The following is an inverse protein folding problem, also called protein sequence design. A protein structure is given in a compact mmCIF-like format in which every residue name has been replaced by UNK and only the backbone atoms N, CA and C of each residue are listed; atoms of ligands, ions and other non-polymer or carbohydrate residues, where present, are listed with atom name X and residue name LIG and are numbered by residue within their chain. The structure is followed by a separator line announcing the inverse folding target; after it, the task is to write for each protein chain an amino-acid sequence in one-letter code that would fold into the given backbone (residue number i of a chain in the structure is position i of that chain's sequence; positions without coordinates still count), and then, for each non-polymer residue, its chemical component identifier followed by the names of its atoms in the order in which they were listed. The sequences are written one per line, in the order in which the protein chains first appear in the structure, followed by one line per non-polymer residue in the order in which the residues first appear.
data_IF_996025362831
#
_entry.id   IF_996025362831
#
_cell.length_a   1.000
_cell.length_b   1.000
_cell.length_c   1.000
_cell.angle_alpha   90.00
_cell.angle_beta   90.00
_cell.angle_gamma   90.00
#
_symmetry.space_group_name_H-M   'P 1'
#
loop_
_entity.id
_entity.type
_entity.pdbx_description
1 polymer ?
#
# COMPACT_ATOMS: atom_id res chain seq x y z
N UNK A 1 -11.14 -46.89 -5.13
CA UNK A 1 -12.54 -46.93 -4.84
C UNK A 1 -13.04 -45.41 -5.56
N UNK A 2 -13.54 -45.18 -6.78
CA UNK A 2 -14.09 -45.71 -7.98
C UNK A 2 -15.76 -45.45 -6.98
N UNK A 3 -16.18 -44.48 -7.69
CA UNK A 3 -17.44 -44.45 -8.95
C UNK A 3 -17.86 -43.34 -9.39
N UNK A 4 -17.21 -43.02 -10.32
CA UNK A 4 -17.54 -41.65 -11.37
C UNK A 4 -19.28 -41.99 -11.80
N UNK A 5 -20.18 -40.75 -11.57
CA UNK A 5 -21.56 -40.88 -11.68
C UNK A 5 -21.39 -39.76 -12.86
N UNK A 6 -20.54 -40.81 -13.80
CA UNK A 6 -21.02 -39.87 -15.63
C UNK A 6 -22.04 -41.18 -16.81
N UNK A 7 -22.86 -40.90 -15.98
CA UNK A 7 -24.37 -42.35 -17.05
C UNK A 7 -25.63 -42.04 -16.74
N UNK A 8 -25.97 -40.59 -17.00
CA UNK A 8 -27.28 -40.17 -16.96
C UNK A 8 -27.97 -39.73 -18.39
N UNK A 9 -27.10 -39.81 -19.36
CA UNK A 9 -27.62 -38.58 -20.52
C UNK A 9 -27.88 -40.47 -21.66
N UNK A 10 -28.76 -40.04 -22.07
CA UNK A 10 -29.54 -41.64 -22.86
C UNK A 10 -30.65 -42.77 -22.59
N UNK A 11 -31.49 -42.12 -21.69
CA UNK A 11 -33.01 -42.48 -21.53
C UNK A 11 -33.63 -41.70 -22.88
N UNK A 12 -33.35 -42.66 -23.58
CA UNK A 12 -34.26 -42.30 -25.36
C UNK A 12 -35.22 -42.19 -24.72
N UNK A 13 -36.17 -41.16 -24.98
CA UNK A 13 -37.43 -41.25 -25.78
C UNK A 13 -37.58 -41.95 -26.75
N UNK A 14 -38.26 -42.92 -26.42
CA UNK A 14 -38.51 -43.79 -27.69
C UNK A 14 -39.46 -44.67 -27.14
N UNK A 15 -40.25 -44.25 -25.77
CA UNK A 15 -41.55 -45.21 -25.38
C UNK A 15 -42.99 -43.90 -25.75
N UNK A 16 -42.72 -42.96 -26.50
CA UNK A 16 -44.08 -42.41 -26.60
C UNK A 16 -44.45 -42.23 -28.13
N UNK A 17 -44.06 -42.93 -28.58
CA UNK A 17 -44.58 -43.61 -30.23
C UNK A 17 -45.50 -44.70 -30.21
N UNK A 18 -45.92 -45.03 -28.73
CA UNK A 18 -46.56 -46.55 -29.05
C UNK A 18 -48.28 -45.86 -28.84
N UNK A 19 -48.50 -45.65 -30.12
CA UNK A 19 -50.29 -46.20 -30.39
C UNK A 19 -51.17 -45.00 -30.05
N UNK A 20 -51.02 -43.38 -30.46
CA UNK A 20 -51.81 -42.76 -30.88
C UNK A 20 -52.23 -43.30 -32.39
N UNK A 21 -52.62 -44.83 -32.02
CA UNK A 21 -53.38 -45.39 -33.33
C UNK A 21 -54.86 -44.02 -33.10
N UNK A 22 -55.08 -43.40 -33.96
CA UNK A 22 -56.08 -42.92 -34.43
C UNK A 22 -56.39 -44.56 -34.26
N UNK A 23 -57.99 -45.00 -33.79
CA UNK A 23 -59.00 -46.27 -33.92
C UNK A 23 -59.91 -45.09 -34.88
N UNK A 24 -59.32 -45.43 -36.39
CA UNK A 24 -59.60 -45.50 -37.46
C UNK A 24 -59.88 -46.88 -37.86
N UNK A 25 -61.07 -47.39 -37.25
CA UNK A 25 -61.45 -48.73 -37.40
C UNK A 25 -61.90 -48.09 -38.96
N UNK A 26 -61.74 -48.95 -39.80
CA UNK A 26 -62.55 -48.20 -41.32
C UNK A 26 -64.01 -48.97 -40.70
N UNK A 27 -65.00 -48.41 -41.86
CA UNK A 27 -66.27 -48.59 -41.58
C UNK A 27 -67.21 -49.82 -41.74
N UNK A 28 -66.20 -50.21 -42.60
CA UNK A 28 -66.23 -51.68 -42.56
C UNK A 28 -66.19 -52.98 -41.35
N UNK A 29 -65.03 -52.82 -40.56
CA UNK A 29 -65.19 -52.93 -38.84
C UNK A 29 -66.02 -52.37 -38.02
N UNK A 30 -66.22 -51.67 -38.29
CA UNK A 30 -67.61 -50.81 -37.64
C UNK A 30 -68.90 -51.46 -37.69
N UNK A 31 -69.19 -52.29 -38.42
CA UNK A 31 -71.00 -52.92 -38.87
C UNK A 31 -70.33 -54.56 -38.05
N UNK A 32 -69.06 -55.48 -38.40
CA UNK A 32 -69.44 -56.50 -37.51
C UNK A 32 -69.73 -56.83 -36.44
N UNK A 33 -68.71 -55.41 -35.75
CA UNK A 33 -68.57 -55.48 -34.53
C UNK A 33 -70.15 -54.82 -33.97
N UNK A 34 -70.82 -53.99 -34.38
CA UNK A 34 -72.19 -53.98 -34.22
C UNK A 34 -72.99 -55.10 -34.38
N UNK A 35 -73.06 -56.70 -35.38
CA UNK A 35 -73.39 -57.40 -34.44
C UNK A 35 -73.22 -58.04 -33.42
N UNK A 36 -72.17 -58.03 -33.34
CA UNK A 36 -71.50 -58.46 -31.49
C UNK A 36 -72.55 -58.17 -30.59
N UNK A 37 -72.94 -57.13 -30.56
CA UNK A 37 -73.61 -56.35 -29.58
C UNK A 37 -75.21 -57.48 -29.64
N UNK A 38 -75.41 -57.20 -30.75
CA UNK A 38 -76.51 -57.53 -30.90
C UNK A 38 -77.22 -59.20 -30.17
N UNK A 39 -75.73 -59.64 -30.89
CA UNK A 39 -75.59 -60.98 -29.63
C UNK A 39 -75.38 -61.28 -28.19
N UNK A 40 -74.74 -60.10 -27.93
CA UNK A 40 -75.04 -60.69 -26.50
C UNK A 40 -76.08 -60.62 -25.32
N UNK A 41 -75.97 -61.69 -24.47
CA UNK A 41 -76.98 -61.81 -23.64
C UNK A 41 -76.95 -61.35 -22.15
N UNK A 42 -75.82 -61.12 -21.87
CA UNK A 42 -75.12 -60.66 -20.87
C UNK A 42 -74.14 -58.79 -20.68
N UNK A 43 -74.89 -58.08 -19.63
CA UNK A 43 -74.27 -57.36 -19.57
C UNK A 43 -72.58 -57.27 -19.67
N UNK A 44 -71.79 -56.72 -20.22
CA UNK A 44 -70.05 -56.62 -20.65
C UNK A 44 -69.50 -56.25 -19.12
N UNK A 45 -70.45 -55.47 -18.49
CA UNK A 45 -69.46 -54.84 -17.07
C UNK A 45 -69.98 -55.41 -16.06
N UNK A 46 -71.51 -56.00 -15.88
CA UNK A 46 -72.14 -56.66 -14.56
C UNK A 46 -72.54 -57.72 -14.44
N UNK A 47 -72.67 -58.34 -15.42
CA UNK A 47 -72.86 -59.59 -16.13
C UNK A 47 -74.35 -60.00 -16.45
N UNK A 48 -75.13 -58.99 -15.80
CA UNK A 48 -76.89 -58.74 -16.16
C UNK A 48 -77.77 -59.89 -17.07
N UNK A 49 -78.61 -60.51 -17.24
CA UNK A 49 -79.04 -61.08 -18.42
C UNK A 49 -80.26 -60.04 -19.40
N UNK A 50 -80.16 -59.68 -20.30
CA UNK A 50 -80.63 -58.40 -20.76
C UNK A 50 -82.31 -58.85 -20.75
N UNK A 51 -82.35 -60.30 -20.95
CA UNK A 51 -84.09 -61.46 -20.79
C UNK A 51 -84.74 -60.71 -19.50
N UNK A 52 -83.95 -60.42 -18.59
CA UNK A 52 -84.65 -59.79 -17.32
C UNK A 52 -85.01 -58.73 -17.32
N UNK A 53 -84.03 -57.89 -17.90
CA UNK A 53 -83.78 -56.22 -17.62
C UNK A 53 -84.68 -55.54 -18.83
N UNK A 54 -85.03 -56.27 -19.85
CA UNK A 54 -85.95 -55.65 -21.48
C UNK A 54 -84.76 -55.08 -21.76
N UNK A 55 -85.71 -54.90 -23.38
CA UNK A 55 -85.02 -54.94 -24.04
C UNK A 55 -84.51 -53.23 -23.94
N UNK A 56 -85.35 -52.60 -23.60
CA UNK A 56 -85.10 -50.96 -23.84
C UNK A 56 -83.56 -50.65 -23.09
N UNK A 57 -83.19 -51.77 -22.28
CA UNK A 57 -82.57 -51.35 -21.25
C UNK A 57 -81.07 -51.81 -21.26
N UNK A 58 -81.14 -52.71 -22.54
CA UNK A 58 -79.85 -52.84 -23.61
C UNK A 58 -79.06 -51.65 -24.22
N UNK A 59 -78.10 -51.48 -24.24
CA UNK A 59 -77.36 -50.27 -24.88
C UNK A 59 -75.76 -50.48 -25.49
N UNK A 60 -75.58 -50.11 -26.42
CA UNK A 60 -74.02 -50.60 -27.13
C UNK A 60 -73.31 -49.52 -26.65
N UNK A 61 -71.86 -49.83 -26.39
CA UNK A 61 -70.63 -49.07 -25.96
C UNK A 61 -70.08 -48.60 -27.53
N UNK A 62 -70.18 -47.40 -27.65
CA UNK A 62 -69.42 -46.72 -29.10
C UNK A 62 -67.77 -47.18 -28.82
N UNK A 63 -67.24 -47.26 -28.46
CA UNK A 63 -65.65 -47.83 -27.91
C UNK A 63 -65.43 -49.12 -27.82
N UNK A 64 -66.26 -50.04 -27.20
CA UNK A 64 -65.78 -51.22 -27.19
C UNK A 64 -66.88 -52.16 -27.69
N UNK A 65 -67.86 -51.65 -28.16
CA UNK A 65 -68.97 -51.97 -29.63
C UNK A 65 -69.60 -53.47 -28.36
N UNK A 66 -69.47 -53.68 -27.01
CA UNK A 66 -70.24 -54.29 -26.41
C UNK A 66 -71.58 -54.21 -25.82
N UNK A 67 -72.76 -55.08 -25.24
CA UNK A 67 -73.78 -54.76 -24.46
C UNK A 67 -73.51 -54.75 -23.19
N UNK A 68 -73.96 -53.39 -22.78
CA UNK A 68 -74.04 -52.66 -21.17
C UNK A 68 -75.73 -52.32 -20.99
N UNK A 69 -76.04 -52.81 -19.44
CA UNK A 69 -76.92 -52.61 -19.09
C UNK A 69 -76.94 -50.65 -18.76
N UNK A 70 -78.16 -49.92 -19.04
CA UNK A 70 -78.17 -48.65 -19.05
C UNK A 70 -77.18 -47.82 -17.99
N UNK A 71 -77.92 -49.06 -17.02
CA UNK A 71 -76.72 -48.70 -15.31
C UNK A 71 -75.40 -48.51 -15.76
N UNK A 72 -74.61 -49.31 -16.52
CA UNK A 72 -73.23 -49.19 -16.64
C UNK A 72 -72.98 -48.20 -18.08
N UNK A 73 -73.77 -47.68 -18.54
CA UNK A 73 -73.83 -46.57 -19.91
C UNK A 73 -74.38 -45.24 -19.49
N UNK A 74 -74.86 -44.68 -18.09
CA UNK A 74 -75.14 -44.16 -17.94
C UNK A 74 -74.79 -42.29 -18.35
N UNK A 75 -73.30 -42.40 -18.74
CA UNK A 75 -73.40 -41.28 -19.51
C UNK A 75 -73.12 -41.37 -21.12
N UNK A 76 -73.64 -40.13 -21.76
CA UNK A 76 -73.47 -39.72 -23.40
C UNK A 76 -72.33 -38.56 -23.27
N UNK A 77 -71.32 -39.42 -24.38
CA UNK A 77 -69.90 -38.20 -24.80
C UNK A 77 -69.69 -37.76 -25.82
N UNK A 78 -69.90 -36.85 -26.26
CA UNK A 78 -70.01 -36.22 -27.86
C UNK A 78 -68.76 -37.02 -28.47
N UNK A 79 -69.18 -37.63 -29.39
CA UNK A 79 -68.13 -38.23 -30.24
C UNK A 79 -67.96 -37.26 -31.53
N UNK A 80 -66.56 -36.80 -31.54
CA UNK A 80 -66.09 -35.79 -32.63
C UNK A 80 -65.84 -35.94 -33.87
N UNK A 81 -65.73 -37.20 -34.02
CA UNK A 81 -65.47 -38.19 -35.10
C UNK A 81 -67.23 -38.37 -35.71
N UNK A 82 -68.45 -39.03 -35.13
CA UNK A 82 -69.59 -38.65 -35.58
C UNK A 82 -70.20 -37.45 -35.59
N UNK A 83 -69.69 -36.48 -35.09
CA UNK A 83 -70.57 -35.59 -34.40
C UNK A 83 -71.65 -35.75 -33.90
N UNK A 84 -72.09 -37.02 -32.48
CA UNK A 84 -73.07 -36.96 -32.29
C UNK A 84 -72.87 -37.35 -31.01
N UNK A 85 -73.84 -37.45 -30.27
CA UNK A 85 -73.69 -37.96 -28.51
C UNK A 85 -73.94 -39.35 -28.74
N UNK A 86 -72.69 -40.12 -28.09
CA UNK A 86 -72.07 -41.79 -28.29
C UNK A 86 -72.53 -41.97 -27.03
N UNK A 87 -72.77 -43.35 -26.43
CA UNK A 87 -72.36 -43.88 -25.48
C UNK A 87 -71.32 -44.96 -25.15
N UNK A 88 -70.86 -44.25 -23.98
CA UNK A 88 -69.65 -45.24 -23.26
C UNK A 88 -69.91 -45.93 -22.01
N UNK A 89 -69.35 -47.11 -22.19
CA UNK A 89 -69.67 -47.78 -20.91
C UNK A 89 -68.41 -47.48 -20.02
N UNK A 90 -69.28 -47.68 -18.24
CA UNK A 90 -68.20 -46.81 -17.25
C UNK A 90 -66.62 -47.73 -17.45
N UNK A 91 -66.57 -48.52 -17.75
CA UNK A 91 -64.75 -49.25 -18.10
C UNK A 91 -64.27 -48.14 -19.21
N UNK A 92 -64.41 -48.34 -20.08
CA UNK A 92 -64.03 -47.61 -21.77
C UNK A 92 -64.50 -45.92 -20.99
N UNK A 93 -65.04 -45.31 -20.53
CA UNK A 93 -64.98 -44.04 -20.10
C UNK A 93 -63.88 -44.12 -19.22
N UNK A 94 -63.31 -44.91 -17.86
CA UNK A 94 -62.64 -44.44 -16.80
C UNK A 94 -61.08 -44.70 -17.46
N UNK A 95 -61.44 -45.50 -18.67
CA UNK A 95 -59.68 -45.67 -19.26
C UNK A 95 -59.58 -44.10 -20.03
N UNK A 96 -60.47 -43.69 -21.01
CA UNK A 96 -60.49 -42.64 -21.60
C UNK A 96 -60.08 -41.28 -20.37
N UNK A 97 -60.45 -41.14 -19.41
CA UNK A 97 -60.30 -40.35 -18.77
C UNK A 97 -59.02 -40.33 -17.97
N UNK A 98 -58.33 -41.98 -17.63
CA UNK A 98 -56.96 -42.61 -17.09
C UNK A 98 -56.54 -41.46 -18.55
N UNK A 99 -56.28 -41.97 -19.62
CA UNK A 99 -55.56 -41.57 -20.70
C UNK A 99 -55.50 -40.27 -21.28
N UNK A 100 -56.41 -39.61 -21.37
CA UNK A 100 -56.67 -37.88 -22.01
C UNK A 100 -56.29 -37.42 -20.41
N UNK A 101 -56.66 -37.36 -19.08
CA UNK A 101 -56.53 -36.74 -18.36
C UNK A 101 -55.57 -37.11 -17.26
N UNK A 102 -55.79 -38.31 -16.84
CA UNK A 102 -54.87 -38.34 -15.63
C UNK A 102 -53.51 -38.66 -15.99
N UNK A 103 -53.10 -39.23 -16.89
CA UNK A 103 -51.78 -39.67 -17.53
C UNK A 103 -50.54 -38.44 -17.36
N UNK A 104 -51.17 -37.52 -18.96
CA UNK A 104 -50.87 -36.46 -18.83
C UNK A 104 -50.62 -35.11 -17.88
N UNK A 105 -51.48 -35.36 -17.27
CA UNK A 105 -51.26 -34.38 -15.34
C UNK A 105 -50.39 -35.10 -14.52
N UNK A 106 -50.19 -36.16 -14.51
CA UNK A 106 -49.01 -37.01 -13.88
C UNK A 106 -47.66 -36.99 -14.78
N UNK A 107 -47.23 -36.76 -15.75
CA UNK A 107 -46.15 -36.29 -16.40
C UNK A 107 -45.76 -34.93 -16.06
N UNK A 108 -46.79 -33.88 -16.30
CA UNK A 108 -46.94 -32.35 -15.90
C UNK A 108 -46.14 -32.36 -14.27
N UNK A 109 -46.79 -33.12 -13.44
CA UNK A 109 -46.25 -32.79 -12.06
C UNK A 109 -45.34 -33.56 -12.25
N UNK A 110 -45.03 -34.62 -12.41
CA UNK A 110 -43.52 -35.16 -12.47
C UNK A 110 -42.32 -34.56 -13.00
N UNK A 111 -42.89 -33.96 -13.97
CA UNK A 111 -41.95 -32.63 -14.80
C UNK A 111 -41.49 -31.28 -14.01
N UNK A 112 -42.65 -30.86 -13.31
CA UNK A 112 -42.43 -29.53 -12.38
C UNK A 112 -41.95 -30.15 -11.34
N UNK A 113 -41.84 -30.98 -10.65
CA UNK A 113 -41.09 -31.76 -9.50
C UNK A 113 -39.77 -31.92 -9.83
N UNK A 114 -39.09 -32.29 -10.72
CA UNK A 114 -37.83 -32.52 -11.38
C UNK A 114 -37.58 -31.44 -11.55
N UNK A 115 -37.75 -30.30 -12.02
CA UNK A 115 -37.87 -29.00 -11.97
C UNK A 115 -37.68 -27.93 -10.62
N UNK A 116 -38.64 -28.39 -9.64
CA UNK A 116 -38.21 -27.86 -8.23
C UNK A 116 -36.84 -28.26 -8.03
N UNK A 117 -36.76 -29.65 -8.15
CA UNK A 117 -35.87 -30.33 -7.41
C UNK A 117 -34.25 -29.63 -8.10
N UNK A 118 -34.02 -29.66 -9.39
CA UNK A 118 -32.85 -29.00 -9.75
C UNK A 118 -33.04 -27.49 -9.47
N UNK A 119 -33.63 -26.77 -9.27
CA UNK A 119 -33.70 -25.63 -8.64
C UNK A 119 -33.07 -25.11 -7.19
N UNK A 120 -33.84 -26.14 -6.40
CA UNK A 120 -33.19 -26.48 -4.84
C UNK A 120 -32.17 -26.86 -5.10
N UNK A 121 -31.46 -27.47 -5.41
CA UNK A 121 -30.21 -27.88 -5.90
C UNK A 121 -29.16 -26.69 -5.82
N UNK A 122 -29.60 -25.83 -7.17
CA UNK A 122 -28.79 -25.02 -7.37
C UNK A 122 -28.72 -23.75 -6.11
N UNK A 123 -30.15 -23.37 -5.96
CA UNK A 123 -30.02 -22.58 -4.19
C UNK A 123 -29.32 -22.80 -3.24
N UNK A 124 -28.88 -24.49 -2.98
CA UNK A 124 -27.89 -25.11 -2.13
C UNK A 124 -26.67 -24.78 -2.41
N UNK A 125 -26.18 -24.78 -3.41
CA UNK A 125 -25.26 -24.52 -4.41
C UNK A 125 -24.41 -23.14 -4.31
N UNK A 126 -25.35 -22.43 -4.87
CA UNK A 126 -25.50 -20.65 -4.18
C UNK A 126 -24.99 -20.23 -3.00
N UNK A 127 -25.73 -20.70 -1.96
CA UNK A 127 -25.94 -19.99 -0.45
C UNK A 127 -24.46 -20.97 0.18
N UNK A 128 -24.30 -22.28 -0.56
CA UNK A 128 -22.74 -22.97 0.01
C UNK A 128 -21.60 -21.58 -0.30
N UNK A 129 -21.91 -21.12 -1.89
CA UNK A 129 -20.46 -19.82 -2.52
C UNK A 129 -20.77 -18.78 -1.50
N UNK A 130 -22.11 -18.41 -1.14
CA UNK A 130 -21.92 -17.08 -0.43
C UNK A 130 -21.85 -17.18 1.12
N UNK A 131 -21.82 -18.41 1.52
CA UNK A 131 -20.70 -18.92 2.99
C UNK A 131 -19.34 -18.71 2.56
N UNK A 132 -19.15 -19.31 1.82
CA UNK A 132 -17.73 -19.32 1.32
C UNK A 132 -17.14 -18.10 1.08
N UNK A 133 -17.90 -17.38 0.20
CA UNK A 133 -17.73 -15.42 -0.31
C UNK A 133 -17.12 -15.08 1.33
N UNK A 134 -18.18 -14.96 2.01
CA UNK A 134 -18.61 -14.28 3.53
C UNK A 134 -17.67 -14.72 4.21
N UNK A 135 -16.96 -15.84 4.55
CA UNK A 135 -15.76 -16.44 5.02
C UNK A 135 -14.73 -15.35 4.76
N UNK A 136 -14.34 -15.62 3.14
CA UNK A 136 -12.90 -14.79 2.44
C UNK A 136 -13.42 -13.39 2.81
N UNK A 137 -14.55 -12.53 2.83
CA UNK A 137 -14.13 -11.57 3.65
C UNK A 137 -14.55 -11.15 4.65
N UNK A 138 -14.79 -11.57 5.71
CA UNK A 138 -14.37 -11.91 7.12
C UNK A 138 -12.55 -12.22 7.62
N UNK A 139 -12.14 -12.81 6.60
CA UNK A 139 -10.55 -13.23 6.77
C UNK A 139 -10.08 -11.62 6.38
N UNK A 140 -10.21 -11.32 5.16
CA UNK A 140 -10.16 -10.11 4.36
C UNK A 140 -9.67 -8.93 5.48
N UNK A 141 -11.49 -8.81 6.06
CA UNK A 141 -11.40 -7.90 7.06
C UNK A 141 -10.67 -7.80 8.07
N UNK A 142 -10.39 -9.06 8.71
CA UNK A 142 -9.56 -9.58 9.72
C UNK A 142 -7.93 -8.59 9.90
N UNK A 143 -7.22 -9.37 8.26
CA UNK A 143 -6.06 -8.57 7.22
C UNK A 143 -5.59 -7.07 7.63
N UNK A 144 -7.17 -6.28 7.17
CA UNK A 144 -7.20 -5.38 6.95
C UNK A 144 -6.61 -4.50 8.18
N UNK A 145 -7.65 -5.20 9.14
CA UNK A 145 -7.35 -4.49 10.98
C UNK A 145 -6.35 -5.10 11.44
N UNK A 146 -5.68 -6.02 11.08
CA UNK A 146 -4.35 -6.25 11.80
C UNK A 146 -3.00 -5.03 11.07
N UNK A 147 -3.34 -4.94 9.53
CA UNK A 147 -2.42 -4.17 9.45
C UNK A 147 -2.26 -2.48 9.54
N UNK A 148 -3.57 -2.15 9.46
CA UNK A 148 -4.02 -1.20 10.21
C UNK A 148 -3.06 -0.87 11.43
N UNK A 149 -3.64 -1.99 12.55
CA UNK A 149 -3.16 -1.72 14.12
C UNK A 149 -0.89 -1.57 13.58
N UNK A 150 -0.28 -2.23 12.94
CA UNK A 150 0.72 -2.44 12.57
C UNK A 150 1.25 -1.63 12.33
N UNK A 151 0.75 -0.79 10.75
CA UNK A 151 0.91 0.65 10.59
C UNK A 151 0.70 1.94 11.65
N UNK A 152 -0.11 1.37 12.52
CA UNK A 152 -0.02 3.24 13.18
C UNK A 152 1.13 2.75 14.16
N UNK A 153 1.54 1.33 15.06
CA UNK A 153 2.59 0.92 15.47
C UNK A 153 3.83 1.65 15.39
N UNK A 154 4.08 1.46 13.92
CA UNK A 154 4.94 1.83 13.19
C UNK A 154 4.97 2.74 13.21
N UNK A 155 3.87 3.73 12.80
CA UNK A 155 4.03 5.27 12.54
C UNK A 155 3.92 5.77 13.95
N UNK A 156 3.96 5.66 15.09
CA UNK A 156 3.61 5.98 16.23
C UNK A 156 5.41 5.73 16.83
N UNK A 157 6.35 4.76 16.70
CA UNK A 157 7.54 4.67 17.26
C UNK A 157 8.62 5.68 16.00
N UNK A 158 7.82 5.50 14.48
CA UNK A 158 8.51 7.47 13.78
C UNK A 158 8.19 8.25 14.88
N UNK A 159 6.85 8.91 15.23
CA UNK A 159 6.79 10.07 15.73
C UNK A 159 7.71 10.48 16.94
N UNK A 160 8.05 9.13 17.86
CA UNK A 160 8.72 9.50 18.68
C UNK A 160 10.25 9.26 18.42
N UNK A 161 10.32 8.91 17.25
CA UNK A 161 11.97 9.04 16.82
C UNK A 161 11.85 10.34 16.34
N UNK A 162 11.11 10.89 15.22
CA UNK A 162 11.36 12.53 14.99
C UNK A 162 11.08 13.41 16.23
N UNK A 163 10.44 13.85 17.26
CA UNK A 163 10.33 14.49 18.26
C UNK A 163 11.82 14.50 19.14
N UNK A 164 12.54 12.95 19.28
CA UNK A 164 13.79 12.79 19.86
C UNK A 164 14.75 13.67 18.46
N UNK A 165 14.76 13.77 17.76
CA UNK A 165 16.08 14.27 17.01
C UNK A 165 15.80 15.81 16.67
N UNK A 166 14.16 16.24 16.94
CA UNK A 166 13.95 17.56 16.96
C UNK A 166 14.53 18.45 18.14
N UNK A 167 14.51 17.27 19.15
CA UNK A 167 14.97 17.59 20.66
C UNK A 167 16.33 18.01 20.54
N UNK A 168 17.29 17.05 20.21
CA UNK A 168 18.49 17.04 19.51
C UNK A 168 19.40 18.02 18.71
N UNK A 169 18.19 18.21 17.97
CA UNK A 169 18.90 19.91 16.65
C UNK A 169 18.61 20.73 17.72
N UNK A 170 17.57 20.80 18.95
CA UNK A 170 16.87 22.33 19.76
C UNK A 170 18.39 22.25 20.65
N UNK A 171 18.65 21.31 21.15
CA UNK A 171 20.20 21.35 21.90
C UNK A 171 21.19 21.34 20.83
N UNK A 172 21.63 20.97 20.03
CA UNK A 172 22.75 21.33 18.62
C UNK A 172 22.69 22.44 18.41
N UNK A 173 22.10 23.67 18.20
CA UNK A 173 21.51 24.78 18.25
C UNK A 173 22.39 25.77 19.44
N UNK A 174 21.69 25.04 20.47
CA UNK A 174 21.70 26.39 21.51
C UNK A 174 23.48 25.80 21.83
N UNK A 175 24.02 24.71 22.09
CA UNK A 175 25.38 24.73 21.94
C UNK A 175 26.30 25.88 21.21
N UNK A 176 25.68 25.52 19.58
CA UNK A 176 25.84 26.53 18.42
C UNK A 176 26.29 27.96 18.62
N UNK A 177 24.91 28.31 19.65
CA UNK A 177 24.94 29.67 19.90
C UNK A 177 25.93 30.20 20.92
N UNK A 178 26.06 29.28 22.23
CA UNK A 178 27.13 29.53 22.98
C UNK A 178 28.61 29.56 22.64
N UNK A 179 29.21 28.36 21.60
CA UNK A 179 29.92 28.62 21.00
C UNK A 179 30.65 29.74 20.34
N UNK A 180 29.28 29.95 19.25
CA UNK A 180 29.32 31.33 18.50
C UNK A 180 30.06 32.77 19.82
N UNK A 181 29.38 32.73 20.64
CA UNK A 181 29.33 33.78 21.67
C UNK A 181 30.86 33.76 22.46
N UNK A 182 31.62 32.32 22.71
CA UNK A 182 32.45 32.24 23.26
C UNK A 182 34.07 31.96 21.86
N UNK A 183 33.48 32.15 20.94
CA UNK A 183 34.31 32.54 19.95
C UNK A 183 34.37 34.08 19.51
N UNK A 184 33.91 34.46 19.72
CA UNK A 184 33.29 36.50 19.53
C UNK A 184 34.10 37.03 20.41
N UNK A 185 34.03 36.23 21.82
CA UNK A 185 34.81 37.41 23.14
C UNK A 185 36.33 36.44 23.31
N UNK A 186 36.83 35.86 22.71
CA UNK A 186 38.15 35.45 22.30
C UNK A 186 38.72 35.91 21.36
N UNK A 187 38.20 36.43 20.09
CA UNK A 187 38.57 37.13 19.12
C UNK A 187 39.06 38.54 19.56
N UNK A 188 37.54 39.29 20.87
CA UNK A 188 38.31 40.72 21.30
C UNK A 188 39.40 40.43 22.10
N UNK A 189 39.60 39.33 22.89
CA UNK A 189 40.77 39.22 24.04
C UNK A 189 42.22 39.90 23.28
N UNK A 190 41.83 38.56 22.31
CA UNK A 190 42.93 38.14 21.08
C UNK A 190 43.76 39.68 20.63
N UNK A 191 42.48 40.76 19.85
CA UNK A 191 42.73 42.08 19.51
C UNK A 191 43.16 43.29 20.74
N UNK A 192 42.72 42.78 21.71
CA UNK A 192 43.41 43.81 23.18
C UNK A 192 44.74 43.32 23.10
N UNK A 193 45.41 41.77 23.07
CA UNK A 193 46.55 41.69 23.39
C UNK A 193 47.47 41.75 22.38
N UNK A 194 46.84 41.90 21.14
CA UNK A 194 47.73 42.22 19.81
C UNK A 194 48.13 44.11 19.98
N UNK A 195 46.74 44.70 20.95
CA UNK A 195 47.32 45.66 20.67
C UNK A 195 48.48 46.74 21.40
N UNK A 196 48.01 45.88 23.20
CA UNK A 196 49.29 45.26 23.78
C UNK A 196 50.38 44.91 23.51
N UNK A 197 50.76 44.11 22.39
CA UNK A 197 51.90 43.90 21.42
C UNK A 197 52.59 44.86 21.44
N UNK A 198 52.00 45.28 20.36
CA UNK A 198 52.19 46.65 19.34
C UNK A 198 52.66 48.18 20.08
N UNK A 199 52.32 47.91 21.56
CA UNK A 199 52.32 49.08 22.50
C UNK A 199 54.14 49.08 23.19
N UNK A 200 54.12 47.43 23.41
CA UNK A 200 55.31 46.69 24.30
C UNK A 200 56.74 47.02 22.90
N UNK A 201 56.13 46.75 21.23
CA UNK A 201 57.06 46.54 20.28
C UNK A 201 57.42 48.50 20.13
N UNK A 202 56.55 48.96 20.41
CA UNK A 202 56.90 50.82 20.35
C UNK A 202 58.00 50.94 21.43
N UNK A 203 57.79 50.76 22.56
CA UNK A 203 58.23 50.96 23.78
C UNK A 203 59.78 50.28 23.64
N UNK A 204 60.21 48.91 23.49
CA UNK A 204 61.20 48.54 22.90
C UNK A 204 61.89 49.48 22.01
N UNK A 205 61.42 49.53 20.66
CA UNK A 205 62.51 50.50 19.87
C UNK A 205 62.79 51.67 20.42
N UNK A 206 61.60 52.70 21.38
CA UNK A 206 62.33 53.86 21.67
C UNK A 206 63.19 53.82 23.10
N UNK A 207 63.37 52.78 23.20
CA UNK A 207 64.55 52.42 24.22
C UNK A 207 65.63 51.94 23.52
N UNK A 208 65.53 50.99 22.49
CA UNK A 208 66.43 50.60 21.87
C UNK A 208 67.37 51.90 21.31
N UNK A 209 66.46 53.13 20.53
CA UNK A 209 67.00 54.28 20.30
C UNK A 209 67.57 55.00 20.70
N UNK A 210 66.86 55.41 22.06
CA UNK A 210 67.87 55.50 23.19
C UNK A 210 69.28 55.34 23.56
N UNK A 211 69.08 54.18 23.89
CA UNK A 211 70.77 52.98 23.78
C UNK A 211 71.53 53.37 22.71
N UNK A 212 70.69 53.43 21.86
CA UNK A 212 72.38 53.78 20.52
C UNK A 212 72.69 55.38 20.53
N UNK A 213 71.88 56.23 20.75
CA UNK A 213 71.99 57.63 20.75
C UNK A 213 72.88 57.45 22.26
N UNK A 214 72.55 57.28 22.99
CA UNK A 214 73.67 56.98 24.08
C UNK A 214 75.15 56.48 23.92
N UNK A 215 75.05 55.98 22.99
CA UNK A 215 76.35 54.89 23.12
C UNK A 215 77.07 55.40 21.96
N UNK A 216 75.94 56.38 20.88
CA UNK A 216 76.89 57.33 20.09
C UNK A 216 77.58 58.27 21.06
N UNK A 217 76.94 58.88 21.88
CA UNK A 217 77.35 60.17 23.11
C UNK A 217 78.76 59.54 23.38
N UNK A 218 78.42 57.86 24.17
CA UNK A 218 79.71 57.46 24.53
C UNK A 218 80.81 57.54 24.12
N UNK A 219 80.91 57.18 22.39
CA UNK A 219 81.54 56.50 21.77
C UNK A 219 82.35 58.10 20.89
N UNK A 220 81.45 59.14 21.22
CA UNK A 220 82.08 60.25 20.56
C UNK A 220 83.13 60.91 22.19
N UNK A 221 82.71 60.76 23.61
CA UNK A 221 83.23 61.09 24.73
C UNK A 221 84.55 60.13 24.97
N UNK A 222 84.52 58.88 24.44
CA UNK A 222 85.70 58.03 24.27
C UNK A 222 87.08 58.84 23.52
N UNK A 223 86.33 59.12 22.21
CA UNK A 223 87.08 59.75 21.35
C UNK A 223 87.97 60.88 21.75
N UNK A 224 87.08 62.08 22.37
CA UNK A 224 87.38 63.00 22.94
C UNK A 224 88.92 62.76 23.77
N UNK A 225 88.51 61.85 24.85
CA UNK A 225 89.33 61.59 25.57
C UNK A 225 90.47 61.01 25.12
N UNK A 226 90.28 60.09 24.17
CA UNK A 226 91.40 59.32 23.71
C UNK A 226 92.49 60.71 23.48
N UNK A 227 91.73 61.30 21.89
CA UNK A 227 92.66 62.74 21.41
C UNK A 227 93.14 63.54 22.83
N UNK A 228 92.60 63.95 23.67
CA UNK A 228 93.14 64.56 24.95
C UNK A 228 94.20 63.77 25.27
N UNK A 229 93.96 62.81 25.51
CA UNK A 229 95.30 61.62 26.01
C UNK A 229 96.36 61.46 25.00
N UNK A 230 96.15 61.93 23.48
CA UNK A 230 97.39 61.82 22.71
C UNK A 230 97.59 63.45 22.74
N UNK A 231 96.93 64.41 23.13
CA UNK A 231 97.57 65.92 23.31
C UNK A 231 98.27 65.86 24.99
N UNK A 232 98.37 64.89 25.62
CA UNK A 232 98.78 65.07 27.31
C UNK A 232 100.55 64.26 27.41
N UNK A 233 100.57 63.33 26.29
CA UNK A 233 102.09 62.96 26.45
C UNK A 233 103.46 63.49 25.75
N UNK A 234 103.39 64.07 26.20
CA UNK A 234 104.70 64.89 26.80
C UNK A 234 104.97 65.49 28.35
N UNK A 235 105.03 64.43 29.10
CA UNK A 235 105.98 63.99 30.08
C UNK A 235 104.87 62.95 31.27
N UNK A 236 106.58 62.39 31.47
CA UNK A 236 106.64 61.05 32.21
C UNK A 236 105.64 60.92 33.22
N UNK A 237 105.37 59.62 33.67
CA UNK A 237 104.74 58.83 35.07
C UNK A 237 103.69 59.39 35.53
N UNK A 238 102.75 58.29 35.82
CA UNK A 238 102.25 57.47 36.47
C UNK A 238 100.79 56.83 35.56
N UNK A 239 101.60 55.99 34.73
CA UNK A 239 100.04 54.91 34.17
C UNK A 239 99.74 53.50 34.69
N UNK A 240 99.14 53.28 35.38
CA UNK A 240 98.59 52.63 36.35
C UNK A 240 96.98 52.42 36.57
N UNK A 241 96.09 53.73 36.69
CA UNK A 241 94.57 53.30 37.40
C UNK A 241 93.85 53.69 36.16
N UNK A 242 94.44 54.13 34.79
CA UNK A 242 93.89 54.94 33.82
C UNK A 242 93.00 53.04 33.08
N UNK A 243 94.06 52.57 32.67
CA UNK A 243 94.15 51.00 32.12
C UNK A 243 92.96 50.37 33.03
N UNK A 244 92.88 49.82 33.86
CA UNK A 244 92.45 49.31 35.02
C UNK A 244 90.54 49.58 34.52
N UNK A 245 90.82 50.92 34.61
CA UNK A 245 89.19 51.23 34.74
C UNK A 245 88.10 51.77 33.29
N UNK A 246 89.48 51.65 32.40
CA UNK A 246 88.75 50.64 30.63
C UNK A 246 88.62 49.47 30.49
N UNK A 247 89.10 48.63 31.38
CA UNK A 247 89.71 47.17 31.07
C UNK A 247 87.89 46.70 31.83
N UNK A 248 88.15 47.17 32.81
CA UNK A 248 86.72 47.05 33.63
C UNK A 248 85.47 47.46 33.07
N UNK A 249 85.51 48.44 32.36
CA UNK A 249 84.29 49.08 31.56
C UNK A 249 84.19 47.72 30.13
N UNK A 250 85.25 47.60 29.88
CA UNK A 250 85.00 46.48 28.57
C UNK A 250 84.90 45.22 29.18
N UNK A 251 85.45 44.66 30.02
CA UNK A 251 84.82 43.78 30.81
C UNK A 251 82.97 43.23 31.46
N UNK A 252 82.56 44.75 32.22
CA UNK A 252 81.32 45.18 32.25
C UNK A 252 80.47 45.02 30.84
N UNK A 253 80.83 45.61 30.09
CA UNK A 253 80.36 45.93 28.84
C UNK A 253 80.08 44.18 28.09
N UNK A 254 81.22 43.41 28.36
CA UNK A 254 81.21 41.73 28.30
C UNK A 254 80.23 41.07 29.08
N UNK A 255 80.12 41.58 30.43
CA UNK A 255 79.33 40.72 31.46
C UNK A 255 77.99 40.80 30.43
N UNK A 256 77.32 42.15 30.14
CA UNK A 256 76.12 42.84 30.04
C UNK A 256 75.82 42.31 28.28
N UNK A 257 76.46 42.29 27.79
CA UNK A 257 76.22 41.20 26.55
C UNK A 257 76.33 40.09 26.60
N UNK A 258 76.76 39.18 27.57
CA UNK A 258 76.31 37.53 27.79
C UNK A 258 75.23 37.31 28.48
N UNK A 259 74.64 38.49 29.41
CA UNK A 259 73.37 38.96 30.05
C UNK A 259 72.53 39.01 29.15
N UNK A 260 72.43 39.82 28.31
CA UNK A 260 71.54 40.15 26.97
C UNK A 260 71.58 38.81 25.71
N UNK A 261 72.34 38.10 26.06
CA UNK A 261 72.72 36.77 24.69
C UNK A 261 71.99 35.87 25.61
N UNK A 262 71.96 35.54 26.99
CA UNK A 262 71.36 34.70 27.69
C UNK A 262 70.14 34.85 28.11
N UNK A 263 69.34 35.98 27.80
CA UNK A 263 68.52 36.04 28.15
C UNK A 263 67.18 36.04 27.06
N UNK A 264 68.03 36.05 25.62
CA UNK A 264 67.41 35.95 24.24
C UNK A 264 67.49 34.10 24.31
N UNK A 265 68.67 33.58 24.44
CA UNK A 265 68.08 32.25 24.40
C UNK A 265 67.29 31.51 25.49
N UNK A 266 67.07 32.28 26.31
CA UNK A 266 65.85 31.69 27.33
C UNK A 266 64.36 32.14 26.67
N UNK A 267 64.31 32.95 25.65
CA UNK A 267 63.13 33.25 25.21
C UNK A 267 62.61 32.64 24.35
N UNK A 268 63.96 32.47 23.29
CA UNK A 268 63.61 31.58 21.91
C UNK A 268 63.41 29.77 22.62
N UNK A 269 64.06 29.64 23.90
CA UNK A 269 63.66 28.01 24.84
C UNK A 269 61.90 28.12 25.03
N UNK A 270 61.86 29.42 25.47
CA UNK A 270 60.43 29.20 25.53
C UNK A 270 59.51 29.63 24.53
N UNK A 271 60.06 29.88 23.71
CA UNK A 271 58.95 30.00 22.17
C UNK A 271 58.97 28.60 21.77
N UNK A 272 59.84 28.12 21.98
CA UNK A 272 60.44 26.60 20.74
C UNK A 272 58.95 25.51 21.90
N UNK A 273 59.23 25.58 23.36
CA UNK A 273 58.19 25.26 24.40
C UNK A 273 56.66 25.34 23.97
N UNK A 274 56.67 26.48 23.40
CA UNK A 274 54.96 27.02 23.09
C UNK A 274 54.28 26.46 22.04
N UNK A 275 55.39 26.21 21.19
CA UNK A 275 55.18 25.39 19.60
C UNK A 275 54.80 23.88 19.40
N UNK A 276 55.58 23.51 20.73
CA UNK A 276 55.12 21.94 21.01
C UNK A 276 53.89 21.82 21.84
N UNK A 277 53.83 22.80 22.29
CA UNK A 277 52.07 23.00 23.45
C UNK A 277 51.33 22.90 22.34
N UNK A 278 51.51 23.53 21.34
CA UNK A 278 50.34 24.22 19.97
C UNK A 278 50.60 22.95 19.10
N UNK A 279 51.27 22.28 19.01
CA UNK A 279 51.34 21.05 18.03
C UNK A 279 50.36 19.94 19.06
N UNK A 280 50.73 19.55 19.60
CA UNK A 280 50.36 18.89 21.00
C UNK A 280 48.57 18.52 21.42
N UNK A 281 48.40 20.28 21.38
CA UNK A 281 46.63 20.56 21.71
C UNK A 281 45.92 20.29 20.16
N UNK A 282 46.71 20.41 18.94
CA UNK A 282 46.22 20.29 17.41
C UNK A 282 46.46 18.76 17.36
N UNK A 283 47.14 18.06 17.32
CA UNK A 283 46.93 16.47 17.52
C UNK A 283 46.16 15.78 18.47
N UNK A 284 45.80 16.65 19.67
CA UNK A 284 44.82 16.14 20.64
C UNK A 284 43.05 16.57 19.90
N UNK A 285 42.81 17.26 18.92
CA UNK A 285 42.04 17.65 18.82
C UNK A 285 41.73 17.07 17.10
N UNK A 286 42.26 16.53 16.51
CA UNK A 286 42.72 15.65 15.29
C UNK A 286 42.33 14.22 15.74
N UNK A 287 42.85 13.67 17.16
CA UNK A 287 42.41 12.26 17.26
C UNK A 287 40.99 12.38 17.85
N UNK A 288 40.34 13.53 18.78
CA UNK A 288 39.20 13.46 19.38
C UNK A 288 38.06 13.61 17.81
N UNK A 289 38.35 14.49 16.93
CA UNK A 289 36.83 14.34 16.05
C UNK A 289 37.59 13.35 15.10
N UNK A 290 38.21 11.95 14.97
CA UNK A 290 38.44 11.08 13.76
C UNK A 290 37.78 9.67 15.20
N UNK A 291 37.65 9.94 15.98
CA UNK A 291 37.10 8.50 17.49
C UNK A 291 35.83 9.16 17.41
N UNK A 292 35.33 10.31 17.76
CA UNK A 292 33.58 10.08 17.33
C UNK A 292 33.11 9.70 15.99
N UNK A 293 33.45 8.94 14.59
CA UNK A 293 32.81 8.98 13.81
C UNK A 293 32.93 7.34 12.95
N UNK A 294 33.91 6.74 14.24
CA UNK A 294 34.07 5.26 13.75
C UNK A 294 33.07 4.32 14.89
N UNK A 295 32.51 4.93 15.98
CA UNK A 295 31.58 3.90 16.69
C UNK A 295 30.09 3.22 15.97
N UNK A 296 30.04 3.67 14.78
CA UNK A 296 28.59 2.93 14.18
C UNK A 296 28.94 2.19 12.73
N UNK A 297 29.71 1.55 13.19
CA UNK A 297 29.79 0.54 11.45
C UNK A 297 30.01 -1.09 12.11
N UNK A 298 29.04 -1.83 12.44
CA UNK A 298 28.72 -3.44 12.12
C UNK A 298 27.53 -3.35 13.06
N UNK A 299 26.83 -4.10 12.19
CA UNK A 299 26.24 -5.08 11.14
C UNK A 299 24.88 -5.03 10.05
N UNK A 300 25.23 -6.02 9.60
CA UNK A 300 24.51 -6.29 8.19
C UNK A 300 24.85 -5.33 7.08
N UNK A 301 25.59 -6.02 5.59
CA UNK A 301 24.13 -6.34 5.01
C UNK A 301 25.02 -7.30 3.60
N UNK A 302 24.78 -8.64 3.37
CA UNK A 302 25.34 -8.99 2.44
C UNK A 302 24.87 -8.47 1.30
N UNK A 303 25.33 -7.80 0.10
CA UNK A 303 25.09 -7.33 -1.41
C UNK A 303 23.65 -8.11 -1.60
N UNK A 304 22.79 -7.74 -1.99
CA UNK A 304 22.31 -7.09 -3.18
C UNK A 304 21.14 -6.10 -3.62
N UNK A 305 21.10 -4.67 -3.44
CA UNK A 305 20.20 -3.62 -3.02
C UNK A 305 19.72 -2.96 -4.46
N UNK A 306 20.55 -3.51 -5.69
CA UNK A 306 20.81 -2.00 -6.50
C UNK A 306 19.18 -2.27 -7.80
N UNK A 307 18.76 -4.00 -7.73
CA UNK A 307 18.00 -4.10 -8.83
C UNK A 307 16.52 -3.81 -8.49
N UNK A 308 16.21 -4.14 -6.60
CA UNK A 308 14.78 -3.90 -6.54
C UNK A 308 13.95 -2.42 -6.34
N UNK A 309 15.16 -1.39 -6.36
CA UNK A 309 15.38 -0.22 -6.02
C UNK A 309 14.21 0.44 -7.43
N UNK A 310 15.43 0.12 -8.97
CA UNK A 310 15.08 0.38 -9.85
C UNK A 310 13.38 -0.12 -10.19
N UNK A 311 12.94 -1.16 -9.80
CA UNK A 311 11.55 -2.34 -9.80
C UNK A 311 10.88 -1.35 -9.20
N UNK A 312 10.89 -0.98 -8.30
CA UNK A 312 10.32 0.00 -7.12
C UNK A 312 9.61 1.30 -7.75
N UNK A 313 10.90 2.28 -8.34
CA UNK A 313 10.83 3.01 -8.50
C UNK A 313 9.86 3.03 -10.02
N UNK A 314 10.03 2.01 -10.70
CA UNK A 314 8.95 2.23 -12.06
C UNK A 314 7.40 1.89 -11.81
N UNK A 315 7.39 0.83 -10.69
CA UNK A 315 6.02 0.39 -10.16
C UNK A 315 5.71 1.60 -9.38
N UNK A 316 6.29 2.67 -8.69
CA UNK A 316 5.75 4.30 -8.11
C UNK A 316 5.47 4.72 -9.58
N UNK A 317 6.46 5.34 -10.43
CA UNK A 317 5.96 6.05 -11.60
C UNK A 317 4.48 5.35 -12.31
N UNK A 318 4.68 4.53 -12.67
CA UNK A 318 3.40 3.33 -13.12
C UNK A 318 1.93 3.78 -12.12
N UNK A 319 2.16 3.57 -11.06
CA UNK A 319 1.01 3.91 -10.04
C UNK A 319 0.14 5.28 -10.35
N UNK A 320 1.57 6.27 -10.25
CA UNK A 320 1.09 7.78 -10.31
C UNK A 320 0.44 8.01 -11.54
N UNK A 321 0.83 7.83 -12.40
CA UNK A 321 0.12 7.92 -14.02
C UNK A 321 -1.16 7.38 -13.93
N UNK A 322 -1.71 5.94 -13.36
CA UNK A 322 -3.01 5.42 -13.31
C UNK A 322 -3.86 6.62 -12.08
N UNK A 323 -3.23 7.29 -11.26
CA UNK A 323 -3.69 8.01 -10.24
C UNK A 323 -4.06 9.58 -11.08
N UNK A 324 -3.23 9.77 -12.11
CA UNK A 324 -3.86 10.85 -12.46
C UNK A 324 -5.08 10.86 -13.35
N UNK A 325 -4.76 9.60 -14.34
CA UNK A 325 -5.80 9.39 -15.38
C UNK A 325 -7.53 9.38 -14.22
N UNK A 326 -7.27 8.44 -13.57
CA UNK A 326 -8.65 8.39 -12.61
C UNK A 326 -9.18 10.20 -12.14
N UNK A 327 -8.12 10.69 -11.92
CA UNK A 327 -8.56 12.16 -11.21
C UNK A 327 -9.01 13.04 -12.38
N UNK A 328 -8.61 12.69 -13.46
CA UNK A 328 -8.87 13.41 -14.58
C UNK A 328 -10.72 12.87 -15.11
N UNK A 329 -10.85 11.46 -15.22
CA UNK A 329 -11.84 10.88 -15.24
C UNK A 329 -13.08 11.00 -14.55
N UNK A 330 -12.88 11.49 -12.97
CA UNK A 330 -13.76 11.69 -11.57
C UNK A 330 -13.91 13.32 -12.38
N UNK A 331 -12.73 14.28 -12.77
CA UNK A 331 -13.27 15.32 -13.10
C UNK A 331 -13.93 15.73 -14.68
N UNK A 332 -14.13 14.49 -15.41
CA UNK A 332 -15.49 14.85 -16.93
C UNK A 332 -16.65 14.26 -16.32
N UNK A 333 -16.56 13.16 -14.98
CA UNK A 333 -17.93 12.82 -14.02
C UNK A 333 -18.83 13.89 -13.74
N UNK A 334 -17.50 14.93 -12.93
CA UNK A 334 -17.93 16.13 -11.95
C UNK A 334 -18.41 17.23 -13.16
N UNK A 335 -18.22 17.44 -14.47
CA UNK A 335 -18.83 18.14 -15.34
C UNK A 335 -20.12 17.89 -15.96
N UNK A 336 -20.30 16.00 -16.06
CA UNK A 336 -21.71 15.74 -16.82
C UNK A 336 -22.32 16.20 -15.43
N UNK A 337 -22.13 15.82 -13.98
CA UNK A 337 -23.44 16.05 -13.16
C UNK A 337 -23.58 17.10 -12.92
N UNK A 338 -23.06 18.34 -13.29
CA UNK A 338 -23.45 19.67 -13.53
C UNK A 338 -24.26 20.31 -14.85
N UNK A 339 -23.59 19.35 -15.99
CA UNK A 339 -24.56 19.48 -17.13
C UNK A 339 -26.28 19.12 -16.82
N UNK A 340 -26.30 17.87 -16.06
CA UNK A 340 -27.54 17.66 -15.48
C UNK A 340 -28.20 17.95 -14.23
N UNK A 341 -27.54 18.91 -13.95
CA UNK A 341 -28.59 19.39 -12.74
C UNK A 341 -28.43 21.18 -13.27
N UNK A 342 -28.74 21.42 -15.10
CA UNK A 342 -28.97 22.57 -15.23
C UNK A 342 -30.39 22.68 -15.46
N UNK A 343 -31.34 23.65 -14.65
CA UNK A 343 -32.79 23.78 -14.48
C UNK A 343 -33.38 23.47 -16.45
N UNK A 344 -34.45 22.77 -16.55
CA UNK A 344 -35.01 22.81 -17.34
C UNK A 344 -35.53 24.17 -18.23
N UNK A 345 -34.60 25.27 -18.83
CA UNK A 345 -34.86 26.65 -19.05
C UNK A 345 -36.26 26.43 -19.63
N UNK A 346 -37.80 26.33 -18.64
CA UNK A 346 -39.07 26.58 -19.15
C UNK A 346 -39.50 27.33 -20.18
N UNK A 347 -39.16 27.49 -21.57
CA UNK A 347 -39.54 28.18 -22.46
C UNK A 347 -41.63 28.35 -22.08
N UNK A 348 -41.55 29.64 -21.91
CA UNK A 348 -43.83 29.62 -22.06
C UNK A 348 -43.98 29.83 -23.54
N UNK A 349 -45.06 28.42 -23.49
CA UNK A 349 -45.45 28.21 -24.86
C UNK A 349 -46.26 29.66 -24.42
N UNK A 350 -46.46 30.70 -25.08
CA UNK A 350 -47.83 31.32 -26.01
C UNK A 350 -48.20 30.82 -26.48
N UNK A 351 -49.29 29.96 -26.27
CA UNK A 351 -50.26 29.55 -27.41
C UNK A 351 -51.77 30.46 -27.06
N UNK A 352 -51.78 31.68 -27.31
CA UNK A 352 -52.97 32.59 -27.21
C UNK A 352 -54.05 31.29 -28.18
N UNK A 353 -55.14 31.40 -27.09
CA UNK A 353 -56.32 30.69 -27.96
C UNK A 353 -57.05 32.20 -28.05
N UNK A 354 -57.62 32.39 -29.41
CA UNK A 354 -59.25 33.27 -29.53
C UNK A 354 -60.10 32.57 -29.89
#
# INVERSE_FOLDING_TARGET
MDRSFSDVKSLKIQHLRTRSRSLILTEQEHEEDKLLYLNDKLCSICGCLFSLLGPNRKKCCTFCYKAVCHKCSMQKTYNSQTKSMSRLCDNCQGKFIQSNVSMPFTVKIAKVKSAINKLNKKIKQEQSAINEENKKISDLLSKISFLELRNMSANEEKQLKISSLENEIIKLKKEIKELKAKATSLSEVKNDKEKSIRKIKKLIDSVRSRQEAKNGELSSEIVRKSVDYEASSYQESEADDGYHNLTEKIEICGIQSHILKNNLDELVENLTIKDEQIATLTKNISSKSSSKLNSHRSTATSITPCVQSLKLKSEIKTKKKMILALQNELKQYSFLDRQLQAPLSSNPCTCSIQ
#
